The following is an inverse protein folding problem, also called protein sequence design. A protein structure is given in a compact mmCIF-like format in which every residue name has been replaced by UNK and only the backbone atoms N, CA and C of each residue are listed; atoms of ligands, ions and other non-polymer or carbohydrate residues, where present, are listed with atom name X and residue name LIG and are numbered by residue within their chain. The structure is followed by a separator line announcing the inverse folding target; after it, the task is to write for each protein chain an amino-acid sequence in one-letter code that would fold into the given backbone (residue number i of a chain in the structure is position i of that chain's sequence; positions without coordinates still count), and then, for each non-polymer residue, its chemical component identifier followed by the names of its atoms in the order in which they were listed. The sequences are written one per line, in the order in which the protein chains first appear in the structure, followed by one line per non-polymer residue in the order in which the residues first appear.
data_IF_766101434013
#
_entry.id   IF_766101434013
#
_cell.length_a   1.000
_cell.length_b   1.000
_cell.length_c   1.000
_cell.angle_alpha   90.00
_cell.angle_beta   90.00
_cell.angle_gamma   90.00
#
_symmetry.space_group_name_H-M   'P 1'
#
loop_
_entity.id
_entity.type
_entity.pdbx_description
1 polymer ?
#
# COMPACT_ATOMS: atom_id res chain seq x y z
N UNK A 1 31.27 4.02 26.68
CA UNK A 1 30.24 3.34 25.39
C UNK A 1 29.35 4.74 25.48
N UNK A 2 29.88 5.23 24.32
CA UNK A 2 29.42 6.52 23.61
C UNK A 2 27.78 5.57 23.74
N UNK A 3 26.46 6.22 23.98
CA UNK A 3 25.20 6.19 24.05
C UNK A 3 24.72 6.94 22.41
N UNK A 4 24.76 5.71 21.83
CA UNK A 4 23.86 6.44 20.28
C UNK A 4 22.43 6.77 20.52
N UNK A 5 22.29 8.09 20.41
CA UNK A 5 20.71 8.65 21.22
C UNK A 5 19.72 7.59 20.13
N UNK A 6 18.88 6.88 20.43
CA UNK A 6 17.91 5.85 19.87
C UNK A 6 16.51 6.59 19.55
N UNK A 7 16.55 8.20 19.95
CA UNK A 7 15.22 8.62 19.63
C UNK A 7 15.50 8.73 18.30
N UNK A 8 14.57 8.22 17.56
CA UNK A 8 13.93 8.39 15.65
C UNK A 8 12.97 9.69 16.46
N UNK A 9 12.89 10.89 16.02
CA UNK A 9 12.29 12.41 16.02
C UNK A 9 10.88 12.15 15.66
N UNK A 10 9.60 10.75 15.38
CA UNK A 10 8.52 11.36 15.18
C UNK A 10 7.88 12.18 16.31
N UNK A 11 7.59 13.18 15.28
CA UNK A 11 6.68 14.38 16.22
C UNK A 11 5.28 14.28 15.98
N UNK A 12 4.52 14.90 16.90
CA UNK A 12 2.87 14.11 16.86
C UNK A 12 2.15 15.43 17.54
N UNK A 13 1.05 15.07 16.88
CA UNK A 13 -0.37 16.07 17.41
C UNK A 13 -1.46 15.50 18.77
N UNK A 14 -1.52 16.29 19.48
CA UNK A 14 -2.56 15.27 20.39
C UNK A 14 -3.70 14.75 19.50
N UNK A 15 -4.14 15.55 18.38
CA UNK A 15 -5.29 14.92 17.22
C UNK A 15 -4.63 13.58 16.70
N UNK A 16 -3.25 13.00 17.10
CA UNK A 16 -2.66 11.70 16.27
C UNK A 16 -2.33 11.93 14.86
N UNK A 17 -1.76 13.27 14.48
CA UNK A 17 -1.14 13.52 13.27
C UNK A 17 0.67 13.25 13.57
N UNK A 18 1.16 12.58 12.88
CA UNK A 18 2.40 11.90 13.04
C UNK A 18 3.32 12.53 12.06
N UNK A 19 4.93 12.78 12.11
CA UNK A 19 4.96 13.38 11.33
C UNK A 19 6.88 12.88 11.34
N UNK A 20 7.87 13.08 10.74
CA UNK A 20 8.72 12.55 10.52
C UNK A 20 10.28 13.03 9.40
N UNK A 21 11.19 13.81 9.21
CA UNK A 21 11.96 14.29 8.36
C UNK A 21 12.18 13.05 7.65
N UNK A 22 12.31 13.43 6.13
CA UNK A 22 12.90 11.82 5.58
C UNK A 22 14.45 12.73 4.38
N UNK A 23 15.69 12.24 4.63
CA UNK A 23 16.68 12.32 3.55
C UNK A 23 16.90 11.93 2.57
N UNK A 24 15.65 11.07 2.27
CA UNK A 24 14.99 10.94 0.91
C UNK A 24 15.26 12.13 -0.61
N UNK A 25 16.01 12.14 -1.33
CA UNK A 25 15.22 12.82 -2.49
C UNK A 25 14.05 12.25 -3.18
N UNK A 26 12.93 13.21 -2.98
CA UNK A 26 12.27 13.02 -3.89
C UNK A 26 11.18 13.71 -5.01
N UNK A 27 10.86 13.44 -5.52
CA UNK A 27 10.50 14.08 -6.79
C UNK A 27 8.98 13.57 -7.44
N UNK A 28 7.77 14.58 -7.25
CA UNK A 28 7.01 14.48 -7.38
C UNK A 28 6.33 14.98 -9.34
N UNK A 29 5.77 14.13 -10.24
CA UNK A 29 6.05 14.95 -11.64
C UNK A 29 4.21 14.40 -11.94
N UNK A 30 3.62 15.12 -12.88
CA UNK A 30 2.37 14.77 -13.54
C UNK A 30 2.96 14.77 -15.08
N UNK A 31 3.01 13.87 -15.93
CA UNK A 31 3.58 13.66 -17.14
C UNK A 31 4.98 13.76 -16.74
N UNK A 32 5.38 14.63 -17.66
CA UNK A 32 7.16 14.99 -18.16
C UNK A 32 7.14 15.99 -17.12
N UNK A 33 6.41 16.99 -16.61
CA UNK A 33 6.42 18.23 -15.64
C UNK A 33 6.69 17.78 -14.06
N UNK A 34 8.15 17.86 -13.61
CA UNK A 34 8.11 18.23 -12.03
C UNK A 34 7.57 19.37 -11.38
N UNK A 35 6.68 18.62 -10.53
CA UNK A 35 5.91 19.74 -9.55
C UNK A 35 6.55 20.13 -8.25
N UNK A 36 7.64 18.75 -7.87
CA UNK A 36 8.15 19.06 -6.65
C UNK A 36 9.01 17.98 -6.83
N UNK A 37 10.58 18.84 -6.09
CA UNK A 37 12.06 18.47 -5.97
C UNK A 37 12.38 18.69 -5.07
N UNK A 38 12.19 17.96 -4.08
CA UNK A 38 13.09 17.63 -2.89
C UNK A 38 13.71 16.94 -2.10
N UNK A 39 14.85 17.17 -1.36
CA UNK A 39 15.94 17.12 -0.54
C UNK A 39 15.69 16.93 0.79
N UNK A 40 14.58 17.38 1.31
CA UNK A 40 13.78 18.23 2.69
C UNK A 40 12.59 17.39 2.87
N UNK A 41 11.87 16.42 2.47
CA UNK A 41 11.01 15.77 2.58
C UNK A 41 10.27 15.64 3.74
N UNK A 42 9.10 15.75 4.23
CA UNK A 42 8.49 14.97 5.43
C UNK A 42 7.81 14.09 5.26
N UNK A 43 8.04 12.86 5.73
CA UNK A 43 6.44 11.46 5.84
C UNK A 43 5.35 12.07 6.97
N UNK A 44 4.30 12.61 6.61
CA UNK A 44 3.06 12.29 7.52
C UNK A 44 2.21 10.98 7.58
N UNK A 45 2.04 10.66 8.27
CA UNK A 45 0.94 9.86 9.08
C UNK A 45 -0.38 10.98 9.66
N UNK A 46 -1.62 10.51 8.80
CA UNK A 46 -2.65 11.12 9.15
C UNK A 46 -2.84 9.98 9.70
N UNK A 47 -4.10 10.84 11.41
CA UNK A 47 -4.88 9.24 12.32
C UNK A 47 -6.07 8.38 11.42
N UNK A 48 -5.92 7.19 11.77
CA UNK A 48 -6.47 6.14 10.89
C UNK A 48 -5.95 5.96 9.93
N UNK A 49 -5.30 6.65 9.16
CA UNK A 49 -4.65 5.76 7.94
C UNK A 49 -3.06 4.97 7.94
N UNK A 50 -3.24 3.76 7.64
CA UNK A 50 -1.99 3.05 8.03
C UNK A 50 -1.03 3.10 7.14
N UNK A 51 -0.65 4.35 6.17
CA UNK A 51 0.61 4.60 5.78
C UNK A 51 0.92 6.15 5.03
N UNK A 52 2.02 6.25 5.57
CA UNK A 52 2.55 7.68 5.09
C UNK A 52 1.81 8.30 3.75
N UNK A 53 2.36 9.82 3.62
CA UNK A 53 2.47 10.71 2.17
C UNK A 53 3.61 11.34 3.00
N UNK A 54 4.42 11.87 1.45
CA UNK A 54 4.69 13.25 1.71
C UNK A 54 3.98 14.47 1.74
N UNK A 55 5.11 15.88 2.63
CA UNK A 55 4.48 16.89 2.51
C UNK A 55 6.62 17.43 2.45
N UNK A 56 6.44 18.51 2.20
CA UNK A 56 7.62 19.56 0.86
C UNK A 56 7.62 20.80 1.43
N UNK A 57 8.45 20.92 1.68
CA UNK A 57 9.07 22.84 1.85
C UNK A 57 8.80 23.37 0.85
N UNK A 58 7.37 24.37 1.44
CA UNK A 58 7.10 25.49 0.14
C UNK A 58 7.98 25.69 -0.80
N UNK A 59 8.74 26.42 -0.12
CA UNK A 59 10.46 26.89 -1.38
C UNK A 59 10.81 25.66 -2.48
N UNK A 60 10.05 24.34 -2.13
CA UNK A 60 10.89 23.06 -2.96
C UNK A 60 9.66 22.58 -4.08
N UNK A 61 8.63 23.22 -3.86
CA UNK A 61 7.80 23.15 -5.05
C UNK A 61 7.60 24.15 -5.63
N UNK A 62 6.83 24.02 -6.70
CA UNK A 62 6.75 24.83 -7.97
C UNK A 62 5.67 25.60 -8.02
N UNK A 63 4.86 26.39 -6.85
CA UNK A 63 3.81 27.23 -6.41
C UNK A 63 3.28 28.10 -7.81
N UNK A 64 3.70 28.39 -8.76
CA UNK A 64 3.50 28.98 -9.86
C UNK A 64 2.37 27.95 -10.99
N UNK A 65 2.36 26.93 -10.41
CA UNK A 65 1.17 25.77 -10.64
C UNK A 65 0.21 25.45 -9.72
N UNK A 66 0.71 26.02 -8.32
CA UNK A 66 -0.84 25.81 -8.09
C UNK A 66 -1.67 26.87 -7.87
N UNK A 67 -2.96 26.66 -7.78
CA UNK A 67 -4.20 27.77 -7.42
C UNK A 67 -4.56 27.30 -6.56
N UNK A 68 -5.55 28.34 -5.33
CA UNK A 68 -6.47 28.09 -4.44
C UNK A 68 -7.33 27.68 -5.02
N UNK A 69 -7.91 26.14 -4.42
CA UNK A 69 -8.81 25.33 -4.75
C UNK A 69 -9.97 25.80 -4.80
N UNK A 70 -10.86 26.05 -5.79
CA UNK A 70 -12.56 26.43 -5.97
C UNK A 70 -13.43 25.54 -5.20
N UNK A 71 -12.98 24.60 -4.83
CA UNK A 71 -14.11 23.60 -3.68
C UNK A 71 -13.35 22.59 -3.38
N UNK A 72 -12.97 23.27 -1.87
CA UNK A 72 -11.52 22.52 -1.28
C UNK A 72 -12.58 21.38 -0.17
N UNK A 73 -12.42 20.20 -0.55
CA UNK A 73 -12.87 19.16 0.81
C UNK A 73 -13.48 19.73 1.84
N UNK A 74 -14.25 19.15 2.74
CA UNK A 74 -14.30 19.60 4.22
C UNK A 74 -13.95 18.10 5.03
N UNK A 75 -13.40 17.72 6.11
CA UNK A 75 -12.96 16.99 7.23
C UNK A 75 -12.13 15.92 6.92
N UNK A 76 -11.27 16.58 5.25
CA UNK A 76 -10.15 15.46 4.57
C UNK A 76 -8.98 15.84 5.42
N UNK A 77 -7.71 15.30 4.91
CA UNK A 77 -6.56 15.16 5.42
C UNK A 77 -6.32 16.23 6.94
N UNK A 78 -6.95 15.17 7.87
CA UNK A 78 -6.66 15.29 9.06
C UNK A 78 -6.80 16.98 9.66
N UNK A 79 -7.94 17.40 8.74
CA UNK A 79 -8.95 19.17 9.01
C UNK A 79 -8.27 20.30 8.34
N UNK A 80 -7.38 19.75 7.02
CA UNK A 80 -6.69 20.66 6.35
C UNK A 80 -7.87 21.86 5.86
N UNK A 81 -7.51 23.28 5.99
CA UNK A 81 -8.49 24.43 5.44
C UNK A 81 -7.96 24.79 4.19
N UNK A 82 -7.11 24.88 3.83
CA UNK A 82 -5.46 25.26 2.84
C UNK A 82 -5.69 23.56 1.82
N UNK A 83 -6.74 23.94 0.01
CA UNK A 83 -6.36 23.18 -0.53
C UNK A 83 -5.99 23.88 -2.12
N UNK A 84 -5.26 23.42 -2.42
CA UNK A 84 -4.83 23.90 -4.03
C UNK A 84 -5.63 22.67 -5.43
N UNK A 85 -6.09 23.57 -6.51
CA UNK A 85 -6.08 23.31 -7.75
C UNK A 85 -4.19 22.82 -8.33
N UNK A 86 -3.66 22.06 -8.75
CA UNK A 86 -2.87 22.19 -9.56
C UNK A 86 -3.14 22.14 -11.25
N UNK A 87 -2.65 22.51 -12.05
CA UNK A 87 -2.45 22.97 -13.36
C UNK A 87 -1.19 22.68 -14.08
N UNK A 88 -1.25 21.73 -15.15
CA UNK A 88 0.11 21.14 -15.48
C UNK A 88 -0.03 21.48 -16.81
N UNK A 89 0.66 21.66 -17.91
CA UNK A 89 0.24 21.59 -19.27
C UNK A 89 -0.86 21.73 -19.66
N UNK A 90 -1.65 22.49 -19.11
CA UNK A 90 -3.65 22.56 -19.56
C UNK A 90 -4.43 21.68 -18.77
N UNK A 91 -3.87 20.42 -18.17
CA UNK A 91 -4.77 19.69 -17.40
C UNK A 91 -4.39 20.01 -15.91
N UNK A 92 -6.31 20.61 -15.03
CA UNK A 92 -6.23 21.10 -13.91
C UNK A 92 -6.73 19.90 -12.87
N UNK A 93 -5.96 19.72 -12.09
CA UNK A 93 -6.23 18.33 -10.44
C UNK A 93 -7.06 19.19 -9.64
N UNK A 94 -8.25 19.24 -9.89
CA UNK A 94 -8.76 19.50 -8.41
C UNK A 94 -8.72 19.20 -7.22
N UNK A 95 -7.93 20.08 -6.54
CA UNK A 95 -8.26 19.75 -4.87
C UNK A 95 -6.90 18.71 -4.61
N UNK A 96 -5.53 18.97 -5.74
CA UNK A 96 -4.39 17.98 -5.79
C UNK A 96 -3.42 18.13 -4.61
N UNK A 97 -3.54 19.18 -4.06
CA UNK A 97 -2.62 19.95 -2.94
C UNK A 97 -3.09 20.36 -1.71
N UNK A 98 -2.20 20.06 -0.61
CA UNK A 98 -2.94 20.71 0.52
C UNK A 98 -1.90 21.38 1.69
N UNK A 99 -2.54 22.03 2.52
CA UNK A 99 -1.32 22.19 3.86
C UNK A 99 -1.77 21.10 5.08
N UNK A 100 -1.14 21.31 6.20
CA UNK A 100 -1.37 20.71 7.25
C UNK A 100 -1.52 21.45 8.46
N UNK A 101 -2.89 21.52 9.44
CA UNK A 101 -2.90 22.41 10.21
C UNK A 101 -1.94 22.41 11.47
N UNK A 102 -1.03 21.76 11.42
CA UNK A 102 0.29 21.46 12.78
C UNK A 102 1.46 23.06 12.25
N UNK A 103 1.66 23.67 13.11
CA UNK A 103 2.23 24.37 13.30
C UNK A 103 3.97 24.40 12.81
N UNK A 104 4.77 23.14 12.84
CA UNK A 104 5.88 22.50 12.61
C UNK A 104 5.58 22.20 10.86
N UNK A 105 4.39 22.50 10.17
CA UNK A 105 4.62 21.76 8.61
C UNK A 105 3.36 23.18 8.02
N UNK A 106 3.28 24.13 8.84
CA UNK A 106 2.41 25.16 8.17
C UNK A 106 3.15 25.90 6.86
N UNK A 107 4.19 25.38 6.59
CA UNK A 107 4.75 26.19 5.72
C UNK A 107 5.48 24.63 4.01
N UNK A 108 4.65 23.43 4.56
CA UNK A 108 4.64 22.04 4.17
C UNK A 108 3.06 22.21 3.09
N UNK A 109 3.57 21.32 1.67
CA UNK A 109 2.65 21.09 1.23
C UNK A 109 2.65 19.84 1.11
N UNK A 110 1.53 19.01 0.75
CA UNK A 110 1.34 17.35 0.35
C UNK A 110 0.24 17.60 -1.00
N UNK A 111 0.75 16.59 -1.32
CA UNK A 111 0.24 16.27 -2.98
C UNK A 111 -0.37 14.60 -2.63
N UNK A 112 -1.70 14.62 -3.35
CA UNK A 112 -2.55 13.65 -4.09
C UNK A 112 -1.48 12.38 -5.15
N UNK A 113 -1.93 11.39 -4.70
CA UNK A 113 -1.38 10.19 -5.26
C UNK A 113 -1.66 9.83 -6.01
N UNK A 114 -1.87 9.77 -7.67
CA UNK A 114 -2.79 9.19 -8.73
C UNK A 114 -2.84 8.00 -8.65
N UNK A 115 -2.34 6.87 -8.34
CA UNK A 115 -3.23 5.80 -8.22
C UNK A 115 -3.26 5.00 -6.71
N UNK A 116 -3.64 6.10 -6.09
CA UNK A 116 -4.29 5.58 -4.87
C UNK A 116 -6.06 6.69 -4.82
N UNK A 117 -6.20 7.81 -5.51
CA UNK A 117 -7.81 8.19 -5.71
C UNK A 117 -8.01 8.68 -7.24
N UNK A 118 -7.23 8.30 -8.35
CA UNK A 118 -7.26 8.34 -9.44
C UNK A 118 -7.22 10.10 -9.88
N UNK A 119 -6.69 10.93 -9.24
CA UNK A 119 -5.92 11.94 -9.27
C UNK A 119 -5.10 12.55 -8.44
N UNK A 120 -4.43 13.43 -8.89
CA UNK A 120 -2.57 14.13 -8.26
C UNK A 120 -1.85 13.85 -9.39
N UNK A 121 -0.31 13.67 -8.74
CA UNK A 121 0.86 13.30 -9.44
C UNK A 121 0.66 12.05 -9.76
N UNK A 122 1.21 11.44 -10.61
CA UNK A 122 1.23 10.41 -11.49
C UNK A 122 2.48 9.60 -11.41
N UNK A 123 3.78 10.33 -11.52
CA UNK A 123 5.16 9.68 -11.56
C UNK A 123 5.83 10.14 -10.11
N UNK A 124 6.26 9.27 -9.22
CA UNK A 124 7.13 9.75 -7.88
C UNK A 124 8.24 9.01 -8.03
N UNK A 125 9.18 9.70 -7.80
CA UNK A 125 10.42 9.34 -7.30
C UNK A 125 11.08 9.18 -6.07
N UNK A 126 11.81 8.08 -5.51
CA UNK A 126 12.75 8.37 -4.00
C UNK A 126 14.32 7.72 -5.28
N UNK A 127 14.99 9.10 -4.63
CA UNK A 127 16.14 8.65 -5.04
C UNK A 127 15.84 8.81 -7.22
N UNK A 128 16.53 7.79 -7.58
CA UNK A 128 16.15 7.53 -8.70
C UNK A 128 15.05 6.47 -9.30
N UNK A 129 14.37 5.65 -8.35
CA UNK A 129 13.71 4.27 -8.28
C UNK A 129 12.45 5.17 -8.27
N UNK A 130 11.78 4.79 -9.28
CA UNK A 130 10.18 5.05 -9.03
C UNK A 130 9.29 4.31 -8.27
N UNK A 131 8.35 5.10 -7.25
CA UNK A 131 7.66 4.14 -6.24
C UNK A 131 6.07 4.47 -6.93
N UNK A 132 5.11 4.31 -6.31
CA UNK A 132 3.66 4.28 -6.72
C UNK A 132 3.12 4.28 -5.34
N UNK A 133 1.42 4.56 -5.62
CA UNK A 133 0.67 4.14 -4.64
C UNK A 133 0.72 5.20 -3.21
N UNK A 134 1.69 4.78 -2.91
CA UNK A 134 1.88 5.68 -1.36
C UNK A 134 3.60 5.65 -1.13
N UNK A 135 3.98 6.42 0.08
CA UNK A 135 5.73 6.49 0.05
C UNK A 135 5.49 5.17 0.93
N UNK A 136 6.96 4.53 0.57
CA UNK A 136 7.31 2.95 1.66
C UNK A 136 7.50 4.02 3.24
N UNK A 137 6.62 3.15 4.11
CA UNK A 137 7.12 3.66 5.30
C UNK A 137 8.46 2.76 6.25
N UNK A 138 8.87 3.50 6.39
CA UNK A 138 10.01 3.29 7.32
C UNK A 138 10.60 1.99 8.54
N UNK A 139 9.32 1.92 9.33
CA UNK A 139 9.21 1.53 10.36
C UNK A 139 8.12 0.27 9.87
N UNK A 140 7.53 0.19 8.40
CA UNK A 140 6.92 -1.32 7.82
C UNK A 140 8.36 -2.33 7.59
N UNK A 141 8.06 -3.36 8.24
CA UNK A 141 8.67 -4.25 7.20
C UNK A 141 7.99 -5.27 6.32
N UNK A 142 8.37 -6.06 5.62
CA UNK A 142 7.68 -7.10 4.71
C UNK A 142 9.09 -8.08 4.66
N UNK A 143 8.39 -9.04 5.31
CA UNK A 143 9.75 -10.58 5.21
C UNK A 143 9.26 -11.82 4.85
N UNK A 144 9.88 -11.65 3.36
CA UNK A 144 9.33 -13.06 2.74
C UNK A 144 10.45 -14.34 3.09
N UNK A 145 9.98 -15.04 3.50
CA UNK A 145 10.76 -16.82 4.13
C UNK A 145 10.20 -18.02 3.78
N UNK A 146 11.30 -18.66 3.38
CA UNK A 146 11.13 -20.28 3.56
C UNK A 146 10.52 -20.64 4.08
N UNK A 147 9.93 -21.98 4.08
CA UNK A 147 9.62 -22.77 5.29
C UNK A 147 9.19 -23.81 4.92
N UNK A 148 9.63 -25.14 5.96
CA UNK A 148 9.43 -26.46 5.77
C UNK A 148 7.68 -26.68 6.14
N UNK A 149 7.56 -25.77 6.73
CA UNK A 149 5.69 -26.14 6.81
C UNK A 149 4.80 -26.97 6.69
N UNK A 150 3.91 -27.85 6.62
CA UNK A 150 2.88 -28.51 5.70
C UNK A 150 1.63 -27.67 5.67
N UNK A 151 1.40 -26.55 4.88
CA UNK A 151 -0.03 -25.82 4.48
C UNK A 151 -0.70 -26.70 4.06
N UNK A 152 -1.97 -26.80 4.10
CA UNK A 152 -3.09 -27.10 3.30
C UNK A 152 -4.36 -25.89 3.30
N UNK A 153 -4.55 -25.77 2.35
CA UNK A 153 -5.46 -24.36 2.04
C UNK A 153 -6.31 -25.26 1.42
N UNK A 154 -8.34 -25.01 1.78
CA UNK A 154 -9.66 -25.60 1.41
C UNK A 154 -10.55 -24.32 1.01
N UNK A 155 -11.34 -24.54 0.11
CA UNK A 155 -12.27 -23.86 0.09
C UNK A 155 -13.54 -24.69 0.04
N UNK A 156 -14.46 -24.50 0.80
CA UNK A 156 -15.54 -25.24 0.97
C UNK A 156 -15.48 -26.75 1.15
N UNK A 157 -14.25 -27.48 2.05
CA UNK A 157 -14.14 -28.62 2.24
C UNK A 157 -13.46 -29.11 1.20
N UNK A 158 -12.69 -28.14 -0.21
CA UNK A 158 -12.25 -28.85 -1.16
C UNK A 158 -10.82 -28.65 -1.19
N UNK A 159 -9.60 -29.48 -0.69
CA UNK A 159 -8.58 -28.92 -1.49
C UNK A 159 -7.74 -28.63 -2.32
N UNK A 160 -7.53 -27.03 -2.15
CA UNK A 160 -7.15 -26.16 -3.78
C UNK A 160 -5.87 -26.16 -3.66
N UNK A 161 -4.84 -26.11 -2.63
CA UNK A 161 -4.05 -25.99 -2.67
C UNK A 161 -3.19 -27.03 -1.30
N UNK A 162 -1.84 -27.65 -1.20
CA UNK A 162 -1.07 -28.37 -0.05
C UNK A 162 0.35 -28.59 -0.29
N UNK A 163 1.57 -27.81 0.27
CA UNK A 163 2.84 -28.10 0.34
C UNK A 163 3.53 -27.95 1.32
N UNK A 164 4.72 -28.53 1.29
CA UNK A 164 5.72 -28.60 2.17
C UNK A 164 7.03 -27.68 1.84
N UNK A 165 6.57 -26.89 1.05
CA UNK A 165 7.69 -25.59 0.52
C UNK A 165 7.00 -24.19 0.91
N UNK A 166 6.10 -23.65 1.44
CA UNK A 166 5.36 -22.49 1.37
C UNK A 166 6.65 -21.33 1.66
N UNK A 167 6.62 -20.05 1.24
CA UNK A 167 6.80 -18.80 1.65
C UNK A 167 6.38 -18.01 2.03
N UNK A 168 6.64 -17.91 3.91
CA UNK A 168 5.72 -17.01 4.75
C UNK A 168 6.14 -15.81 4.88
N UNK A 169 5.15 -14.51 4.29
CA UNK A 169 5.26 -13.29 4.48
C UNK A 169 4.53 -12.75 5.71
N UNK A 170 5.64 -12.21 6.28
CA UNK A 170 5.42 -11.60 7.47
C UNK A 170 5.08 -9.83 7.48
N UNK A 171 4.26 -9.36 7.56
CA UNK A 171 4.31 -8.10 7.34
C UNK A 171 3.67 -7.08 8.31
N UNK A 172 4.49 -6.24 8.70
CA UNK A 172 3.69 -5.17 10.05
C UNK A 172 2.69 -4.91 10.02
N UNK A 173 1.49 -5.28 11.34
CA UNK A 173 -0.12 -5.11 11.06
C UNK A 173 -0.56 -5.79 10.65
N UNK A 174 -0.31 -6.91 9.80
CA UNK A 174 -1.43 -7.83 9.13
C UNK A 174 -0.80 -9.32 9.47
N UNK A 175 -1.83 -10.01 9.32
CA UNK A 175 -1.55 -11.48 9.51
C UNK A 175 -1.07 -12.21 8.37
N UNK A 176 -0.15 -13.28 9.05
CA UNK A 176 1.22 -13.92 8.08
C UNK A 176 0.37 -14.31 6.92
N UNK A 177 1.05 -14.09 5.58
CA UNK A 177 0.23 -14.59 4.27
C UNK A 177 0.87 -15.82 3.66
N UNK A 178 0.94 -16.56 3.21
CA UNK A 178 1.46 -18.05 2.84
C UNK A 178 1.11 -17.73 1.30
N UNK A 179 2.60 -18.31 0.72
CA UNK A 179 2.76 -18.22 -0.42
C UNK A 179 2.48 -19.96 -0.95
N UNK A 180 2.31 -20.17 -1.81
CA UNK A 180 2.45 -21.46 -2.19
C UNK A 180 2.97 -21.81 -4.14
N UNK A 181 4.03 -22.58 -3.95
CA UNK A 181 4.75 -22.80 -5.41
C UNK A 181 3.21 -23.18 -6.55
N UNK A 182 3.14 -22.66 -7.36
CA UNK A 182 2.17 -22.61 -8.44
C UNK A 182 2.26 -24.24 -8.78
N UNK A 183 3.00 -25.30 -8.47
CA UNK A 183 2.67 -26.73 -8.49
C UNK A 183 2.11 -27.60 -7.76
N UNK A 184 2.11 -26.75 -6.91
CA UNK A 184 1.25 -27.05 -5.47
C UNK A 184 0.01 -26.66 -4.95
N UNK A 185 -0.31 -26.04 -6.30
CA UNK A 185 -2.15 -25.27 -6.26
C UNK A 185 -2.66 -26.10 -7.41
N UNK A 186 -4.09 -26.21 -6.95
CA UNK A 186 -4.84 -26.87 -8.16
C UNK A 186 -5.82 -25.82 -8.95
N UNK A 187 -5.00 -25.35 -10.21
CA UNK A 187 -5.32 -24.58 -11.03
C UNK A 187 -6.43 -24.17 -12.05
N UNK A 188 -6.65 -25.54 -11.98
CA UNK A 188 -7.53 -26.41 -12.85
C UNK A 188 -9.12 -25.77 -12.18
N UNK A 189 -9.12 -25.66 -10.69
CA UNK A 189 -10.23 -24.93 -10.35
C UNK A 189 -10.13 -23.28 -10.28
N UNK A 190 -9.25 -22.80 -10.57
CA UNK A 190 -9.03 -21.68 -10.38
C UNK A 190 -9.17 -20.27 -12.02
N UNK A 191 -9.82 -19.61 -12.23
CA UNK A 191 -10.09 -18.98 -13.35
C UNK A 191 -8.98 -17.24 -13.37
N UNK A 192 -7.67 -17.40 -13.98
CA UNK A 192 -7.48 -16.03 -14.12
C UNK A 192 -8.47 -14.23 -14.27
N UNK A 193 -8.43 -13.56 -13.82
CA UNK A 193 -8.90 -12.50 -14.02
C UNK A 193 -7.66 -11.19 -14.44
N UNK A 194 -8.49 -9.86 -14.78
CA UNK A 194 -7.97 -8.62 -15.69
C UNK A 194 -7.49 -8.08 -14.57
N UNK A 195 -8.41 -8.81 -13.04
CA UNK A 195 -7.81 -7.88 -12.07
C UNK A 195 -5.97 -7.22 -11.53
N UNK A 196 -6.13 -5.95 -11.10
CA UNK A 196 -4.72 -5.86 -10.89
C UNK A 196 -4.86 -4.79 -9.28
N UNK A 197 -3.79 -5.10 -8.35
CA UNK A 197 -3.33 -4.44 -7.67
C UNK A 197 -2.14 -3.62 -7.37
N UNK A 198 -1.93 -2.42 -6.88
CA UNK A 198 -0.54 -2.52 -6.78
C UNK A 198 0.15 -2.34 -5.14
N UNK A 199 1.29 -2.55 -4.59
CA UNK A 199 1.86 -2.34 -3.27
C UNK A 199 2.81 -1.87 -3.69
N UNK A 200 3.36 -0.87 -2.61
CA UNK A 200 4.41 -0.29 -3.15
C UNK A 200 5.65 -1.06 -2.05
N UNK A 201 5.23 -2.26 -1.52
CA UNK A 201 6.22 -2.94 -0.64
C UNK A 201 6.70 -4.58 -1.64
N UNK A 202 5.68 -4.37 -2.65
CA UNK A 202 5.52 -5.69 -3.08
C UNK A 202 5.16 -5.92 -4.66
N UNK A 203 5.43 -4.78 -5.10
CA UNK A 203 4.79 -5.01 -7.19
C UNK A 203 3.32 -4.85 -7.58
N UNK A 204 2.89 -5.61 -8.13
CA UNK A 204 1.62 -5.70 -8.73
C UNK A 204 1.04 -6.89 -8.69
N UNK A 205 -0.02 -6.88 -8.07
CA UNK A 205 -0.73 -8.16 -8.44
C UNK A 205 -1.47 -8.77 -9.09
N UNK A 206 -2.10 -9.93 -9.70
CA UNK A 206 -2.52 -10.41 -10.77
C UNK A 206 -3.09 -11.48 -9.76
N UNK A 207 -4.78 -11.98 -10.51
CA UNK A 207 -5.26 -12.49 -9.56
C UNK A 207 -6.29 -13.03 -10.17
N UNK A 208 -6.75 -14.75 -9.51
CA UNK A 208 -7.92 -15.59 -9.91
C UNK A 208 -9.06 -15.49 -8.92
N UNK A 209 -9.87 -16.09 -9.50
CA UNK A 209 -11.44 -16.37 -8.68
C UNK A 209 -11.23 -17.84 -8.93
N UNK A 210 -12.13 -18.43 -7.79
CA UNK A 210 -12.88 -19.78 -7.68
C UNK A 210 -14.11 -19.90 -9.01
N UNK A 211 -13.33 -21.06 -9.36
CA UNK A 211 -14.41 -21.56 -10.40
C UNK A 211 -15.39 -22.72 -10.17
N UNK A 212 -15.93 -22.66 -9.03
CA UNK A 212 -16.86 -23.95 -7.85
C UNK A 212 -18.02 -23.09 -7.54
N UNK A 213 -18.72 -23.71 -7.28
CA UNK A 213 -20.18 -23.01 -6.76
C UNK A 213 -20.10 -22.18 -4.91
N UNK A 214 -18.98 -22.39 -4.33
CA UNK A 214 -19.12 -22.14 -2.74
C UNK A 214 -19.11 -20.45 -3.06
N UNK A 215 -19.41 -19.76 -2.31
CA UNK A 215 -20.02 -18.86 -1.89
C UNK A 215 -18.53 -17.54 -1.37
N UNK A 216 -17.51 -17.72 -2.13
CA UNK A 216 -16.35 -17.11 -1.79
C UNK A 216 -16.38 -15.54 -2.75
N UNK A 217 -15.33 -14.45 -2.74
CA UNK A 217 -14.99 -13.48 -3.01
C UNK A 217 -14.36 -13.79 -4.33
N UNK A 218 -14.80 -13.02 -5.46
CA UNK A 218 -13.98 -13.00 -6.73
C UNK A 218 -12.68 -12.65 -6.39
N UNK A 219 -11.32 -12.76 -7.09
CA UNK A 219 -9.79 -12.38 -7.21
C UNK A 219 -9.69 -12.92 -5.53
N UNK A 220 -10.40 -14.16 -5.34
CA UNK A 220 -9.50 -14.84 -3.64
C UNK A 220 -8.29 -15.00 -3.63
N UNK A 221 -7.19 -14.93 -5.19
CA UNK A 221 -6.05 -15.70 -5.19
C UNK A 221 -5.77 -14.94 -5.68
N UNK A 222 -4.00 -14.53 -5.40
CA UNK A 222 -3.50 -14.00 -6.20
C UNK A 222 -1.57 -14.21 -6.44
N UNK A 223 -1.30 -13.40 -7.02
CA UNK A 223 0.21 -13.63 -7.21
C UNK A 223 0.94 -12.35 -7.41
N UNK A 224 2.40 -12.15 -6.91
CA UNK A 224 3.38 -10.71 -7.85
C UNK A 224 4.50 -12.00 -8.82
N UNK A 225 4.06 -11.59 -9.97
CA UNK A 225 4.52 -12.35 -11.10
C UNK A 225 6.23 -11.62 -11.22
N UNK A 226 6.37 -10.03 -10.88
CA UNK A 226 7.55 -9.29 -10.49
C UNK A 226 7.25 -8.55 -9.59
N UNK A 227 7.66 -9.27 -8.34
CA UNK A 227 8.07 -8.53 -7.14
C UNK A 227 9.02 -7.75 -6.96
N UNK A 228 8.91 -6.85 -6.10
CA UNK A 228 10.03 -6.00 -5.38
C UNK A 228 11.26 -7.23 -4.92
N UNK A 229 12.47 -6.20 -5.16
CA UNK A 229 13.69 -7.16 -4.56
C UNK A 229 13.68 -7.54 -3.63
N UNK A 230 13.07 -7.11 -2.13
CA UNK A 230 12.86 -6.83 -1.44
C UNK A 230 12.22 -8.37 -0.75
N UNK A 231 11.09 -8.45 -1.24
CA UNK A 231 10.53 -9.55 -1.61
C UNK A 231 10.29 -11.26 -2.63
N UNK A 232 11.46 -10.77 -3.04
CA UNK A 232 11.75 -11.85 -4.38
C UNK A 232 11.63 -13.06 -4.11
N UNK A 233 11.82 -13.59 -3.15
CA UNK A 233 11.26 -15.28 -2.62
C UNK A 233 9.88 -15.52 -3.37
N UNK A 234 8.82 -14.54 -2.91
CA UNK A 234 7.59 -14.95 -3.34
C UNK A 234 6.88 -14.56 -4.94
N UNK A 235 8.36 -14.66 -5.65
CA UNK A 235 7.86 -14.14 -7.19
C UNK A 235 7.17 -15.28 -7.75
N UNK A 236 6.43 -15.38 -8.44
CA UNK A 236 5.03 -16.42 -9.37
C UNK A 236 4.51 -17.42 -8.09
N UNK A 237 4.25 -17.41 -6.53
CA UNK A 237 3.81 -17.90 -6.05
C UNK A 237 2.56 -17.18 -6.05
N UNK A 238 1.38 -18.10 -5.19
CA UNK A 238 0.03 -17.84 -4.65
C UNK A 238 -0.37 -17.65 -3.85
N UNK A 239 -0.98 -16.70 -3.43
CA UNK A 239 -1.65 -16.51 -1.73
C UNK A 239 -2.85 -16.48 -1.95
N UNK A 240 -3.69 -17.23 -0.52
CA UNK A 240 -5.50 -16.66 -0.39
C UNK A 240 -5.53 -15.96 0.18
N UNK A 241 -6.82 -15.07 0.17
CA UNK A 241 -7.04 -14.40 1.84
C UNK A 241 -7.42 -15.13 2.21
N UNK A 242 -6.55 -15.29 3.46
CA UNK A 242 -6.68 -16.23 4.84
C UNK A 242 -8.26 -16.03 5.32
N UNK A 243 -8.65 -14.78 5.13
CA UNK A 243 -10.20 -14.56 5.80
C UNK A 243 -11.54 -15.25 5.03
N UNK A 244 -11.23 -15.83 3.54
CA UNK A 244 -12.12 -16.52 3.00
C UNK A 244 -11.73 -17.37 2.90
N UNK A 245 -10.67 -18.12 3.38
CA UNK A 245 -10.44 -19.63 2.90
C UNK A 245 -10.03 -20.47 4.22
N UNK A 246 -10.01 -21.67 4.49
CA UNK A 246 -9.80 -22.49 4.94
C UNK A 246 -8.59 -23.26 5.16
N UNK A 247 -7.22 -22.70 5.98
CA UNK A 247 -6.37 -23.42 6.36
C UNK A 247 -5.74 -23.87 7.58
N UNK A 248 -4.86 -25.27 6.95
CA UNK A 248 -4.29 -25.95 8.23
C UNK A 248 -2.80 -25.95 7.83
N UNK A 249 -1.70 -25.41 8.99
CA UNK A 249 -0.70 -25.24 9.17
C UNK A 249 0.31 -26.29 9.93
N UNK A 250 0.64 -27.35 10.19
CA UNK A 250 1.19 -28.11 10.16
C UNK A 250 -0.09 -29.68 11.11
N UNK A 251 -1.20 -29.69 10.40
CA UNK A 251 -2.16 -30.32 10.93
C UNK A 251 -3.14 -29.75 11.82
N UNK A 252 -2.50 -28.47 12.03
CA UNK A 252 -3.88 -27.20 13.01
C UNK A 252 -4.27 -26.40 12.22
N UNK A 253 -5.38 -26.17 12.67
CA UNK A 253 -6.70 -24.99 12.43
C UNK A 253 -5.94 -24.14 12.39
N UNK A 254 -5.74 -22.51 11.35
CA UNK A 254 -5.55 -21.56 11.79
C UNK A 254 -6.62 -20.87 11.84
N UNK A 255 -7.19 -20.27 12.50
CA UNK A 255 -8.26 -19.26 12.85
C UNK A 255 -8.43 -17.87 11.62
N UNK A 256 -9.68 -17.84 10.69
CA UNK A 256 -9.72 -17.15 9.19
C UNK A 256 -9.51 -15.16 10.70
N UNK A 257 -8.30 -14.99 10.12
CA UNK A 257 -8.20 -13.38 10.54
C UNK A 257 -9.51 -12.55 10.71
N UNK A 258 -9.60 -11.28 11.09
CA UNK A 258 -10.09 -10.10 10.95
C UNK A 258 -9.66 -8.92 10.82
N UNK A 259 -9.15 -8.64 9.48
CA UNK A 259 -8.48 -7.32 8.92
C UNK A 259 -9.41 -6.26 8.11
N UNK A 260 -8.89 -5.34 7.44
CA UNK A 260 -9.31 -3.83 7.00
C UNK A 260 -10.23 -4.93 5.88
N UNK A 261 -9.75 -5.91 4.99
CA UNK A 261 -9.91 -6.22 3.85
C UNK A 261 -11.62 -7.63 4.13
N UNK A 262 -11.72 -8.02 5.36
CA UNK A 262 -12.60 -8.58 5.38
C UNK A 262 -14.45 -8.18 4.87
N UNK A 263 -14.33 -7.00 5.08
CA UNK A 263 -15.53 -6.23 4.62
C UNK A 263 -15.77 -5.94 3.60
N UNK A 264 -14.74 -5.71 2.92
CA UNK A 264 -14.63 -5.68 1.44
C UNK A 264 -15.12 -6.94 0.80
N UNK A 265 -14.09 -7.91 1.07
CA UNK A 265 -14.64 -9.50 0.43
C UNK A 265 -15.46 -9.75 0.67
N UNK A 266 -16.76 -9.69 2.06
CA UNK A 266 -17.91 -10.19 1.84
C UNK A 266 -18.97 -9.04 0.87
N UNK A 267 -18.56 -7.66 1.06
CA UNK A 267 -19.29 -7.40 0.02
C UNK A 267 -19.62 -8.00 -1.21
N UNK A 268 -18.46 -8.21 -1.44
CA UNK A 268 -17.99 -8.75 -3.36
C UNK A 268 -18.45 -10.26 -3.71
N UNK A 269 -19.16 -10.77 -2.53
CA UNK A 269 -19.67 -12.05 -2.49
C UNK A 269 -21.44 -12.15 -2.62
N UNK A 270 -21.86 -10.49 -1.73
CA UNK A 270 -23.37 -10.41 -2.52
C UNK A 270 -23.87 -9.49 -3.31
N UNK A 271 -22.97 -9.28 -4.12
CA UNK A 271 -22.83 -8.37 -5.61
C UNK A 271 -22.93 -9.27 -6.83
#
# INVERSE_FOLDING_TARGET
MTTFPTAQAVRSTPEGLLWEPSERWVRGRKGEVTVVDSRHPVLVWEPGVPVPLYAFPRAEVREELLRPAKNPPTGTHTGSQTFYDVEVDGELLENAAWTFPAADLADHIAFEWFRRVGRGLDHWYEEEEEIFIHPRDPHKRVDAIPSSRHLVVEIDGTVVAATRRPVLLFETGLPTRYYVPRDDVRLDLLEPTGHHTGCPYKGIAEYWSWRGEADVPPNLVWSYPDPLPAVGAVQGLLAFYNEAVDITLDGERVERPVTHFTRTLAEQVRS
#
